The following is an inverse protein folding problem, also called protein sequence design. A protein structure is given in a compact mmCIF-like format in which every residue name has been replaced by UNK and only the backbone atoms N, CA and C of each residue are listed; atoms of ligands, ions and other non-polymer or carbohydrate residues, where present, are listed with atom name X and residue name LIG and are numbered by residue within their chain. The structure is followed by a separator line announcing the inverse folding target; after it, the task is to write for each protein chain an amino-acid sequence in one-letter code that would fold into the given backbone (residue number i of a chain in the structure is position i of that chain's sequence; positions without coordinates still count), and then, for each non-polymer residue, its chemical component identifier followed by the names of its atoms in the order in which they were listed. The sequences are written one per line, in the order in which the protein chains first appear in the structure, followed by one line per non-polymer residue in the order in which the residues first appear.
data_IF_690298096649
#
_entry.id   IF_690298096649
#
_cell.length_a   1.000
_cell.length_b   1.000
_cell.length_c   1.000
_cell.angle_alpha   90.00
_cell.angle_beta   90.00
_cell.angle_gamma   90.00
#
_symmetry.space_group_name_H-M   'P 1'
#
loop_
_entity.id
_entity.type
_entity.pdbx_description
1 polymer ?
#
# COMPACT_ATOMS: atom_id res chain seq x y z
N UNK A 1 34.26 13.29 21.27
CA UNK A 1 34.14 12.68 19.61
C UNK A 1 32.79 13.14 19.30
N UNK A 2 31.99 14.19 19.93
CA UNK A 2 30.58 14.48 19.27
C UNK A 2 30.55 15.86 18.59
N UNK A 3 32.28 16.76 18.52
CA UNK A 3 31.82 18.21 17.95
C UNK A 3 32.08 18.36 16.09
N UNK A 4 32.63 16.92 15.38
CA UNK A 4 32.50 17.03 14.19
C UNK A 4 31.43 16.45 13.66
N UNK A 5 30.72 16.00 14.64
CA UNK A 5 29.04 15.47 13.06
C UNK A 5 28.41 16.89 12.75
N UNK A 6 28.44 18.13 13.78
CA UNK A 6 27.60 19.17 13.71
C UNK A 6 27.50 20.14 12.61
N UNK A 7 29.19 20.20 12.62
CA UNK A 7 29.66 20.49 10.84
C UNK A 7 29.30 19.86 9.81
N UNK A 8 29.01 18.91 9.98
CA UNK A 8 28.82 18.14 8.28
C UNK A 8 27.58 18.33 8.35
N UNK A 9 26.69 18.38 9.65
CA UNK A 9 25.15 18.71 8.98
C UNK A 9 24.70 20.48 8.53
N UNK A 10 25.63 21.48 8.65
CA UNK A 10 25.51 22.31 8.28
C UNK A 10 26.00 22.92 6.79
N UNK A 11 26.85 22.00 6.61
CA UNK A 11 27.50 21.28 4.91
C UNK A 11 26.22 21.31 4.09
N UNK A 12 25.52 20.63 4.80
CA UNK A 12 24.97 19.52 4.04
C UNK A 12 23.30 20.24 3.85
N UNK A 13 23.28 21.18 4.89
CA UNK A 13 21.95 22.06 4.30
C UNK A 13 22.05 22.85 3.10
N UNK A 14 23.37 23.69 2.93
CA UNK A 14 23.87 24.52 2.17
C UNK A 14 23.53 23.78 0.53
N UNK A 15 23.67 22.84 0.56
CA UNK A 15 23.31 22.36 -0.68
C UNK A 15 22.47 21.85 -1.63
N UNK A 16 20.96 21.88 -0.64
CA UNK A 16 19.87 22.20 -1.94
C UNK A 16 18.82 23.29 -1.59
N UNK A 17 19.50 24.18 -2.01
CA UNK A 17 19.07 25.65 -2.36
C UNK A 17 19.11 25.99 -3.54
N UNK A 18 19.58 25.13 -4.69
CA UNK A 18 19.72 25.65 -5.86
C UNK A 18 19.80 24.68 -7.09
N UNK A 19 18.06 24.05 -7.69
CA UNK A 19 17.66 23.44 -8.24
C UNK A 19 16.18 23.82 -8.84
N UNK A 20 15.72 24.86 -8.24
CA UNK A 20 14.59 25.15 -9.33
C UNK A 20 14.46 26.55 -10.47
N UNK A 21 14.71 25.95 -11.65
CA UNK A 21 15.00 27.00 -12.65
C UNK A 21 13.96 26.21 -13.52
N UNK A 22 12.68 26.26 -13.99
CA UNK A 22 12.37 26.48 -15.40
C UNK A 22 11.67 25.04 -15.64
N UNK A 23 10.09 25.01 -15.80
CA UNK A 23 9.73 25.41 -16.96
C UNK A 23 7.93 25.20 -16.69
N UNK A 24 7.47 26.49 -16.98
CA UNK A 24 6.00 26.73 -17.08
C UNK A 24 5.59 26.11 -18.63
N UNK A 25 5.23 25.07 -19.36
CA UNK A 25 4.43 24.73 -20.40
C UNK A 25 3.11 23.69 -20.02
N UNK A 26 2.72 24.35 -21.00
CA UNK A 26 1.49 23.63 -21.42
C UNK A 26 0.61 22.89 -21.07
N UNK A 27 -0.84 22.94 -20.67
CA UNK A 27 -1.76 21.82 -20.40
C UNK A 27 -2.17 21.85 -21.88
N UNK A 28 -1.94 20.19 -22.52
CA UNK A 28 -2.39 19.84 -23.09
C UNK A 28 -3.53 18.53 -22.38
N UNK A 29 -4.70 18.49 -22.17
CA UNK A 29 -5.56 17.81 -21.94
C UNK A 29 -6.09 17.16 -23.54
N UNK A 30 -4.88 16.13 -23.52
CA UNK A 30 -5.52 14.96 -24.96
C UNK A 30 -6.08 14.00 -23.75
N UNK A 31 -7.24 14.05 -23.86
CA UNK A 31 -8.12 12.86 -23.65
C UNK A 31 -8.28 11.89 -24.56
N UNK A 32 -7.66 11.05 -24.78
CA UNK A 32 -7.43 9.60 -25.52
C UNK A 32 -8.75 8.45 -24.63
N UNK A 33 -9.28 8.69 -25.45
CA UNK A 33 -10.61 7.55 -25.11
C UNK A 33 -10.40 6.25 -25.70
N UNK A 34 -9.46 5.13 -25.43
CA UNK A 34 -9.10 3.85 -25.92
C UNK A 34 -10.47 2.73 -25.65
N UNK A 35 -10.99 2.50 -26.95
CA UNK A 35 -12.23 1.99 -27.14
C UNK A 35 -11.88 0.62 -26.97
N UNK A 36 -11.81 -0.33 -26.10
CA UNK A 36 -11.14 -1.73 -26.12
C UNK A 36 -12.73 -2.87 -26.92
N UNK A 37 -12.41 -2.96 -27.87
CA UNK A 37 -13.60 -3.05 -28.89
C UNK A 37 -13.47 -4.82 -27.83
N UNK A 38 -14.36 -5.13 -27.27
CA UNK A 38 -14.71 -6.54 -26.61
C UNK A 38 -14.28 -7.75 -27.89
N UNK A 39 -13.31 -8.24 -27.02
CA UNK A 39 -13.18 -10.20 -27.73
C UNK A 39 -14.14 -10.77 -26.48
N UNK A 40 -15.19 -11.08 -27.43
CA UNK A 40 -16.35 -11.32 -26.85
C UNK A 40 -15.60 -13.17 -27.16
N UNK A 41 -15.20 -13.82 -25.91
CA UNK A 41 -14.57 -15.26 -26.22
C UNK A 41 -14.23 -15.61 -24.83
N UNK A 42 -15.14 -15.41 -23.86
CA UNK A 42 -14.58 -16.70 -22.70
C UNK A 42 -16.04 -16.40 -21.82
N UNK A 43 -17.08 -17.67 -22.65
CA UNK A 43 -18.39 -17.84 -21.53
C UNK A 43 -18.32 -19.02 -20.71
N UNK A 44 -16.96 -19.53 -20.50
CA UNK A 44 -16.86 -20.25 -19.32
C UNK A 44 -16.67 -19.79 -18.29
N UNK A 45 -17.42 -20.04 -17.06
CA UNK A 45 -17.56 -19.52 -15.84
C UNK A 45 -16.23 -19.97 -14.95
N UNK A 46 -14.92 -19.47 -15.05
CA UNK A 46 -13.93 -20.03 -14.34
C UNK A 46 -14.34 -20.22 -13.16
N UNK A 47 -14.54 -21.78 -12.27
CA UNK A 47 -14.63 -21.88 -10.89
C UNK A 47 -14.25 -20.69 -10.07
N UNK A 48 -14.89 -19.85 -9.67
CA UNK A 48 -14.69 -19.39 -8.83
C UNK A 48 -14.04 -19.65 -7.52
N UNK A 49 -12.19 -19.65 -7.40
CA UNK A 49 -11.73 -20.35 -6.81
C UNK A 49 -12.58 -20.19 -4.75
N UNK A 50 -12.24 -20.71 -4.37
CA UNK A 50 -13.08 -20.76 -3.07
C UNK A 50 -12.33 -19.00 -2.41
N UNK A 51 -13.06 -18.19 -1.95
CA UNK A 51 -12.37 -17.33 -1.16
C UNK A 51 -12.03 -17.62 0.16
N UNK A 52 -10.26 -17.57 0.62
CA UNK A 52 -10.25 -17.80 2.11
C UNK A 52 -11.08 -16.62 2.98
N UNK A 53 -11.83 -16.67 3.43
CA UNK A 53 -12.40 -15.52 4.52
C UNK A 53 -11.94 -15.49 5.49
N UNK A 54 -11.23 -14.83 6.51
CA UNK A 54 -11.07 -15.01 7.75
C UNK A 54 -12.55 -14.61 8.72
N UNK A 55 -12.58 -16.10 9.28
CA UNK A 55 -13.50 -16.27 10.41
C UNK A 55 -12.85 -15.51 12.03
N UNK A 56 -13.65 -14.53 12.25
CA UNK A 56 -12.82 -13.40 13.18
C UNK A 56 -13.39 -14.14 14.72
N UNK A 57 -12.28 -14.38 15.79
CA UNK A 57 -12.78 -14.61 16.92
C UNK A 57 -12.48 -13.26 18.24
N UNK A 58 -13.14 -13.46 19.18
CA UNK A 58 -13.19 -12.69 20.39
C UNK A 58 -11.27 -12.92 20.56
N UNK A 59 -10.30 -13.53 20.55
CA UNK A 59 -9.26 -14.04 20.82
C UNK A 59 -8.57 -13.81 19.63
N UNK A 60 -7.20 -13.33 19.84
CA UNK A 60 -5.99 -12.85 18.67
C UNK A 60 -5.80 -14.52 17.96
N UNK A 61 -6.31 -14.25 16.31
CA UNK A 61 -6.05 -15.79 16.15
C UNK A 61 -4.95 -14.97 14.64
N UNK A 62 -3.71 -15.74 14.10
CA UNK A 62 -3.22 -15.56 12.75
C UNK A 62 -4.06 -15.45 11.57
N UNK A 63 -3.37 -14.15 11.05
CA UNK A 63 -3.92 -14.61 9.43
C UNK A 63 -3.09 -15.13 8.84
N UNK A 64 -4.03 -16.23 7.78
CA UNK A 64 -3.45 -16.53 6.69
C UNK A 64 -2.65 -16.18 5.33
N UNK A 65 -1.90 -16.57 4.81
CA UNK A 65 -1.66 -15.87 3.36
C UNK A 65 -2.39 -15.89 2.70
N UNK A 66 -2.96 -14.91 2.07
CA UNK A 66 -3.41 -14.38 1.10
C UNK A 66 -5.23 -14.90 2.06
N UNK A 67 -5.35 -14.72 3.18
CA UNK A 67 -6.82 -14.66 4.05
C UNK A 67 -7.17 -13.01 3.65
N UNK A 68 -8.79 -12.93 3.15
CA UNK A 68 -9.10 -11.94 3.48
C UNK A 68 -10.16 -11.65 4.53
N UNK A 69 -10.14 -10.27 4.78
CA UNK A 69 -10.30 -9.71 6.05
C UNK A 69 -11.29 -8.84 5.90
N UNK A 70 -12.62 -9.60 6.70
CA UNK A 70 -13.83 -8.34 6.42
C UNK A 70 -13.95 -7.19 7.81
N UNK A 71 -14.34 -6.02 7.68
CA UNK A 71 -14.31 -5.01 7.96
C UNK A 71 -14.47 -5.34 9.52
N UNK A 72 -13.88 -4.57 10.30
CA UNK A 72 -14.40 -4.54 11.97
C UNK A 72 -13.80 -5.21 12.57
N UNK A 73 -12.32 -4.94 12.23
CA UNK A 73 -11.45 -5.79 13.21
C UNK A 73 -10.15 -4.79 13.43
N UNK A 74 -9.97 -5.78 14.75
CA UNK A 74 -8.34 -5.53 15.58
C UNK A 74 -7.47 -5.88 15.10
N UNK A 75 -6.66 -5.79 14.27
CA UNK A 75 -5.63 -6.28 14.15
C UNK A 75 -4.05 -5.58 14.37
N UNK A 76 -3.19 -6.99 15.14
CA UNK A 76 -1.61 -6.31 15.08
C UNK A 76 -0.69 -7.62 13.86
N UNK A 77 0.44 -6.49 14.41
CA UNK A 77 1.50 -7.02 13.53
C UNK A 77 2.70 -7.05 13.94
N UNK A 78 3.17 -8.28 14.69
CA UNK A 78 4.29 -8.56 15.06
C UNK A 78 5.15 -8.24 14.30
N UNK A 79 6.48 -6.80 14.49
CA UNK A 79 7.02 -6.20 13.75
C UNK A 79 8.76 -6.56 13.46
N UNK A 80 8.99 -7.83 14.66
CA UNK A 80 10.21 -8.94 14.91
C UNK A 80 9.94 -10.02 13.94
N UNK A 81 8.48 -10.53 13.36
CA UNK A 81 8.67 -11.56 12.56
C UNK A 81 7.60 -11.77 11.58
N UNK A 82 6.95 -10.37 11.28
CA UNK A 82 5.84 -9.90 10.51
C UNK A 82 4.73 -11.12 10.23
N UNK A 83 4.57 -11.62 11.61
CA UNK A 83 2.80 -12.33 12.00
C UNK A 83 2.32 -11.50 12.08
N UNK A 84 0.90 -11.69 11.74
CA UNK A 84 -0.12 -11.02 11.82
C UNK A 84 -1.67 -11.66 12.05
N UNK A 85 -2.22 -10.62 13.15
CA UNK A 85 -3.13 -10.93 14.27
C UNK A 85 -4.40 -10.55 13.77
N UNK A 86 -5.57 -11.01 13.92
CA UNK A 86 -6.72 -10.21 13.72
C UNK A 86 -7.74 -10.84 15.18
N UNK A 87 -8.68 -10.16 15.62
CA UNK A 87 -10.06 -10.34 16.57
C UNK A 87 -10.94 -9.15 16.06
N UNK A 88 -12.22 -9.79 16.75
CA UNK A 88 -13.38 -8.96 16.71
C UNK A 88 -13.01 -7.32 17.32
N UNK A 89 -13.73 -6.55 16.85
CA UNK A 89 -13.79 -5.28 17.33
C UNK A 89 -14.89 -5.10 18.07
N UNK A 90 -14.58 -4.66 19.42
CA UNK A 90 -15.79 -4.57 20.39
C UNK A 90 -16.72 -4.07 20.19
N UNK A 91 -18.03 -4.45 20.71
CA UNK A 91 -19.38 -3.29 20.00
C UNK A 91 -19.58 -2.40 21.25
#
# INVERSE_FOLDING_TARGET
MFQRFVTLLVVLTALHARNHRGSTSDTDMGSSVIVLRGASGIDHPLPAAPIDLFEPTDEWKEIGLNQQLPGGLWIRINLSTGKKEARNLPK
#
